data_IF_520762340117
#
_entry.id   IF_520762340117
#
_cell.length_a   1.000
_cell.length_b   1.000
_cell.length_c   1.000
_cell.angle_alpha   90.00
_cell.angle_beta   90.00
_cell.angle_gamma   90.00
#
_symmetry.space_group_name_H-M   'P 1'
#
loop_
_entity.id
_entity.type
_entity.pdbx_description
1 polymer ?
#
# COMPACT_ATOMS: atom_id res chain seq x y z
N UNK A 1 -19.69 -10.96 -0.73
CA UNK A 1 -18.71 -9.69 -1.51
C UNK A 1 -17.43 -9.91 -1.09
N UNK A 2 -16.60 -9.70 -2.26
CA UNK A 2 -15.30 -9.71 -2.29
C UNK A 2 -14.90 -8.04 -1.75
N UNK A 3 -13.57 -8.03 -1.17
CA UNK A 3 -12.64 -6.89 -0.34
C UNK A 3 -11.71 -7.38 -1.19
N UNK A 4 -11.25 -6.02 -1.96
CA UNK A 4 -9.99 -6.48 -2.40
C UNK A 4 -9.06 -5.00 -2.47
N UNK A 5 -7.79 -5.26 -1.77
CA UNK A 5 -6.82 -4.09 -1.56
C UNK A 5 -5.34 -4.19 -2.24
N UNK A 6 -4.09 -3.84 -2.08
CA UNK A 6 -2.95 -4.20 -3.27
C UNK A 6 -1.93 -3.93 -2.24
N UNK A 7 -2.20 -3.80 -0.55
CA UNK A 7 -1.33 -3.75 0.45
C UNK A 7 -1.65 -4.41 1.91
N UNK A 8 -0.98 -4.75 2.29
CA UNK A 8 -0.79 -5.87 3.76
C UNK A 8 -1.51 -4.47 4.35
N UNK A 9 -1.03 -3.35 5.02
CA UNK A 9 -1.87 -2.14 5.73
C UNK A 9 -3.14 -2.39 5.52
N UNK A 10 -3.17 -1.90 3.90
CA UNK A 10 -4.98 -1.62 3.97
C UNK A 10 -5.80 -3.26 4.01
N UNK A 11 -5.11 -4.28 3.93
CA UNK A 11 -5.69 -5.29 3.86
C UNK A 11 -6.08 -5.46 5.83
N UNK A 12 -5.15 -5.42 6.70
CA UNK A 12 -5.47 -5.51 8.08
C UNK A 12 -6.58 -4.45 7.85
N UNK A 13 -6.40 -3.06 8.09
CA UNK A 13 -7.53 -2.09 8.03
C UNK A 13 -8.88 -2.05 7.47
N UNK A 14 -8.93 -3.04 6.46
CA UNK A 14 -9.92 -3.96 5.83
C UNK A 14 -10.80 -4.53 6.70
N UNK A 15 -10.21 -5.61 7.21
CA UNK A 15 -10.19 -6.38 8.14
C UNK A 15 -10.74 -6.18 9.48
N UNK A 16 -10.47 -5.31 9.42
CA UNK A 16 -11.20 -4.36 10.99
C UNK A 16 -12.28 -3.35 11.01
N UNK A 17 -12.24 -3.16 10.06
CA UNK A 17 -13.28 -1.72 9.45
C UNK A 17 -14.55 -2.92 8.91
N UNK A 18 -14.65 -4.50 8.78
CA UNK A 18 -15.72 -4.97 8.86
C UNK A 18 -16.75 -5.13 9.85
N UNK A 19 -16.01 -4.77 10.74
CA UNK A 19 -16.61 -5.00 12.63
C UNK A 19 -16.29 -3.41 13.19
N UNK A 20 -16.00 -2.74 12.93
CA UNK A 20 -15.85 -1.20 13.35
C UNK A 20 -16.90 -0.42 13.45
N UNK A 21 -17.01 0.62 14.74
CA UNK A 21 -18.46 0.96 15.11
C UNK A 21 -19.49 0.09 16.19
N UNK A 22 -18.85 -1.11 16.31
CA UNK A 22 -19.83 -1.99 17.24
C UNK A 22 -19.63 -1.45 18.75
N UNK A 23 -20.31 -1.89 19.55
CA UNK A 23 -20.16 -2.06 21.27
C UNK A 23 -19.27 -2.90 21.91
N UNK A 24 -18.21 -2.93 20.59
CA UNK A 24 -16.90 -4.02 21.20
C UNK A 24 -15.87 -2.94 21.55
N UNK A 25 -14.93 -2.33 22.22
CA UNK A 25 -14.22 -1.21 22.43
C UNK A 25 -12.66 -2.49 21.38
N UNK A 26 -12.28 -2.10 20.43
CA UNK A 26 -11.26 -2.43 20.10
C UNK A 26 -10.35 -2.24 20.94
N UNK A 27 -8.99 -2.97 21.15
CA UNK A 27 -7.79 -3.08 21.63
C UNK A 27 -7.23 -1.88 20.87
N UNK A 28 -6.63 -0.97 21.77
CA UNK A 28 -5.69 -0.47 20.78
C UNK A 28 -4.59 -1.17 20.80
N UNK A 29 -3.94 -1.48 19.80
CA UNK A 29 -2.72 -1.94 19.26
C UNK A 29 -1.34 -1.80 19.77
N UNK A 30 -0.41 -1.76 19.74
CA UNK A 30 0.92 -1.71 19.86
C UNK A 30 1.41 -0.20 19.67
N UNK A 31 1.60 0.82 20.69
CA UNK A 31 1.59 2.02 20.57
C UNK A 31 2.84 2.06 21.03
N UNK A 32 4.11 2.79 19.82
CA UNK A 32 5.14 2.81 19.85
C UNK A 32 5.37 4.38 20.35
N UNK A 33 6.21 3.96 21.30
CA UNK A 33 7.00 5.66 21.90
C UNK A 33 8.26 5.49 21.29
N UNK A 34 8.83 6.41 20.64
CA UNK A 34 10.38 6.50 20.09
C UNK A 34 10.70 8.01 21.51
N UNK A 35 11.78 8.03 22.04
CA UNK A 35 12.52 9.35 22.54
C UNK A 35 13.41 9.78 21.36
N UNK A 36 13.43 10.97 20.99
CA UNK A 36 14.17 11.87 20.43
C UNK A 36 16.11 10.95 20.52
N UNK A 37 16.12 11.02 21.64
CA UNK A 37 17.52 10.22 22.44
C UNK A 37 17.56 8.87 22.55
N UNK A 38 16.71 7.91 21.94
CA UNK A 38 17.12 6.75 21.64
C UNK A 38 17.04 5.74 23.47
N UNK A 39 16.43 6.86 24.30
CA UNK A 39 16.16 6.59 25.95
C UNK A 39 14.65 5.81 26.14
N UNK A 40 14.40 5.03 26.92
CA UNK A 40 13.13 4.13 27.10
C UNK A 40 12.11 5.52 27.27
N UNK A 41 11.09 5.68 26.95
CA UNK A 41 10.33 6.84 27.35
C UNK A 41 10.07 5.90 28.55
N UNK A 42 9.38 7.69 29.21
CA UNK A 42 9.11 7.75 30.60
C UNK A 42 7.78 6.93 30.99
N UNK A 43 7.11 6.35 32.09
CA UNK A 43 5.93 6.39 32.09
C UNK A 43 5.16 6.54 31.93
N UNK A 44 5.61 8.47 32.33
CA UNK A 44 4.23 9.21 32.24
C UNK A 44 4.01 10.00 30.81
N UNK A 45 5.08 9.58 29.63
CA UNK A 45 4.98 9.64 28.41
C UNK A 45 4.72 8.98 27.94
N UNK A 46 4.46 7.64 28.00
CA UNK A 46 3.51 6.60 27.77
C UNK A 46 2.26 6.40 28.27
N UNK A 47 2.10 7.05 29.24
CA UNK A 47 0.21 6.99 29.74
C UNK A 47 -0.14 8.55 28.91
N UNK A 48 0.52 9.32 28.68
CA UNK A 48 0.19 10.55 28.07
C UNK A 48 0.02 10.17 26.48
N UNK A 49 0.81 9.72 25.45
CA UNK A 49 0.85 9.31 24.28
C UNK A 49 -0.60 8.32 24.29
N UNK A 50 -0.62 7.39 24.95
CA UNK A 50 -1.75 6.16 25.51
C UNK A 50 -3.13 6.94 25.28
N UNK A 51 -3.21 8.01 25.80
CA UNK A 51 -4.51 8.96 26.48
C UNK A 51 -4.42 10.13 24.97
N UNK A 52 -3.88 10.26 24.67
CA UNK A 52 -3.65 10.72 23.11
C UNK A 52 -4.23 9.52 22.32
N UNK A 53 -4.22 8.58 22.13
CA UNK A 53 -4.32 7.89 21.16
C UNK A 53 -5.58 7.29 21.32
N UNK A 54 -6.05 6.66 22.49
CA UNK A 54 -7.53 6.33 22.92
C UNK A 54 -8.29 7.91 22.74
N UNK A 55 -7.86 9.11 22.78
CA UNK A 55 -9.03 10.04 22.17
C UNK A 55 -9.12 10.40 20.97
N UNK A 56 -7.88 9.82 20.30
CA UNK A 56 -7.95 9.53 18.76
C UNK A 56 -9.38 8.65 18.27
N UNK A 57 -8.82 7.15 19.20
CA UNK A 57 -10.00 6.49 18.60
C UNK A 57 -11.31 6.45 18.87
N UNK A 58 -11.29 7.48 20.49
CA UNK A 58 -13.19 7.65 20.66
C UNK A 58 -13.81 8.51 19.64
N UNK A 59 -12.34 9.37 18.92
CA UNK A 59 -13.30 10.22 17.97
C UNK A 59 -13.33 9.52 16.81
N UNK A 60 -12.91 9.06 16.14
CA UNK A 60 -13.09 8.18 15.09
C UNK A 60 -14.49 6.77 15.31
N UNK A 61 -14.59 6.58 16.35
CA UNK A 61 -15.97 5.84 16.40
C UNK A 61 -16.74 5.95 16.56
N UNK A 62 -17.09 7.37 16.84
CA UNK A 62 -18.22 8.24 17.06
C UNK A 62 -19.27 8.24 15.62
N UNK A 63 -18.29 8.16 14.17
CA UNK A 63 -18.41 8.30 13.03
C UNK A 63 -17.90 7.02 12.02
N UNK A 64 -17.88 6.27 12.44
CA UNK A 64 -17.59 5.02 11.89
C UNK A 64 -19.01 4.39 11.23
N UNK A 65 -18.36 3.56 10.31
CA UNK A 65 -19.56 3.07 9.71
C UNK A 65 -18.59 1.81 9.42
N UNK A 66 -19.28 0.75 10.17
CA UNK A 66 -18.90 -0.80 9.40
C UNK A 66 -19.47 -1.50 8.26
N UNK A 67 -18.47 -1.94 7.56
CA UNK A 67 -18.56 -2.31 5.93
C UNK A 67 -19.41 -3.61 5.95
N UNK A 68 -19.62 -4.39 7.35
CA UNK A 68 -20.60 -5.47 7.42
C UNK A 68 -20.19 -6.79 6.82
N UNK A 69 -19.31 -7.00 6.09
CA UNK A 69 -18.78 -8.28 5.92
C UNK A 69 -18.00 -9.10 6.54
N UNK A 70 -17.53 -10.36 6.57
CA UNK A 70 -16.52 -10.81 7.23
C UNK A 70 -15.03 -10.72 6.80
N UNK A 71 -14.02 -10.84 7.53
CA UNK A 71 -12.81 -10.48 7.44
C UNK A 71 -12.32 -11.05 6.22
N UNK A 72 -13.05 -12.85 6.12
CA UNK A 72 -12.39 -13.56 5.00
C UNK A 72 -12.62 -12.79 3.90
N UNK A 73 -13.46 -12.19 3.82
CA UNK A 73 -13.96 -11.82 2.38
C UNK A 73 -12.56 -10.83 1.94
N UNK A 74 -11.74 -10.37 2.92
CA UNK A 74 -10.81 -9.24 2.36
C UNK A 74 -9.83 -10.30 1.75
N UNK A 75 -9.44 -9.72 0.81
CA UNK A 75 -8.35 -9.85 -0.45
C UNK A 75 -7.07 -9.09 -0.74
N UNK A 76 -6.02 -9.81 -0.85
CA UNK A 76 -5.12 -8.64 -0.57
C UNK A 76 -3.94 -9.08 -1.90
N UNK A 77 -4.15 -8.70 -3.15
CA UNK A 77 -3.14 -8.65 -4.09
C UNK A 77 -1.48 -7.69 -4.18
N UNK A 78 -1.24 -7.44 -2.57
CA UNK A 78 -0.22 -7.04 -2.84
C UNK A 78 1.26 -6.96 -3.33
N UNK A 79 1.25 -7.15 -4.68
CA UNK A 79 1.89 -8.03 -4.99
C UNK A 79 3.35 -7.11 -5.59
N UNK A 80 3.22 -5.85 -4.99
CA UNK A 80 4.57 -4.77 -5.46
C UNK A 80 4.56 -4.44 -6.82
N UNK A 81 3.49 -4.63 -7.88
CA UNK A 81 3.66 -4.44 -9.22
C UNK A 81 4.64 -3.19 -9.84
N UNK A 82 4.74 -1.70 -9.53
CA UNK A 82 5.42 -1.15 -9.12
C UNK A 82 6.54 -1.46 -9.65
N UNK A 83 7.26 -2.46 -9.11
CA UNK A 83 8.56 -3.01 -9.14
C UNK A 83 8.76 -4.06 -9.86
N UNK A 84 10.11 -3.81 -10.88
CA UNK A 84 10.89 -5.18 -11.21
C UNK A 84 9.85 -6.01 -12.34
N UNK A 85 9.95 -6.99 -12.91
CA UNK A 85 9.51 -7.92 -14.11
C UNK A 85 7.84 -7.91 -13.76
N UNK A 86 7.32 -8.10 -14.40
CA UNK A 86 5.31 -8.23 -14.40
C UNK A 86 5.41 -8.70 -15.77
N UNK A 87 6.20 -9.14 -16.81
CA UNK A 87 5.98 -9.65 -17.54
C UNK A 87 5.45 -11.40 -17.68
N UNK A 88 6.61 -11.93 -16.86
CA UNK A 88 6.28 -13.46 -16.64
C UNK A 88 4.84 -13.25 -15.73
N UNK A 89 4.10 -14.63 -16.17
CA UNK A 89 2.97 -14.73 -15.05
C UNK A 89 3.49 -15.36 -14.03
N UNK A 90 2.39 -14.99 -12.90
CA UNK A 90 2.67 -15.36 -11.80
C UNK A 90 2.89 -16.64 -11.46
N UNK A 91 3.70 -17.08 -10.82
CA UNK A 91 3.96 -18.77 -10.54
C UNK A 91 4.75 -18.60 -9.41
N UNK A 92 4.35 -19.70 -8.55
CA UNK A 92 4.97 -19.80 -7.44
C UNK A 92 6.87 -20.16 -7.23
N UNK A 93 7.12 -19.90 -8.57
CA UNK A 93 8.69 -20.09 -9.01
C UNK A 93 9.14 -18.69 -9.85
N UNK A 94 8.42 -17.97 -9.99
CA UNK A 94 8.33 -16.79 -11.07
C UNK A 94 9.36 -15.69 -10.05
N UNK A 95 9.70 -14.96 -11.21
CA UNK A 95 10.85 -13.61 -10.68
C UNK A 95 10.08 -12.65 -9.83
N UNK A 96 8.81 -13.15 -10.05
CA UNK A 96 8.16 -12.02 -8.94
C UNK A 96 8.68 -12.69 -7.18
N UNK A 97 8.86 -14.00 -7.07
CA UNK A 97 9.00 -14.65 -5.80
C UNK A 97 10.06 -14.26 -4.89
N UNK A 98 10.90 -13.70 -6.52
CA UNK A 98 12.97 -13.37 -6.11
C UNK A 98 12.79 -12.30 -5.62
N UNK A 99 11.47 -11.14 -5.91
CA UNK A 99 11.45 -9.54 -5.77
C UNK A 99 11.36 -9.57 -4.22
N UNK A 100 9.97 -10.39 -4.08
CA UNK A 100 9.64 -10.42 -2.33
C UNK A 100 10.25 -11.39 -1.31
N UNK A 101 11.36 -12.08 -1.73
CA UNK A 101 12.16 -12.36 -1.10
C UNK A 101 13.66 -11.58 -0.85
N UNK A 102 13.75 -10.43 -1.95
CA UNK A 102 14.56 -9.35 -1.57
C UNK A 102 13.98 -8.24 -0.48
N UNK A 103 12.77 -8.01 -0.82
CA UNK A 103 12.26 -6.94 0.29
C UNK A 103 12.18 -7.61 1.95
N UNK A 104 12.19 -8.93 1.97
CA UNK A 104 11.85 -9.41 3.74
C UNK A 104 13.75 -9.62 4.01
N UNK A 105 14.62 -9.66 2.52
CA UNK A 105 16.11 -9.72 2.89
C UNK A 105 16.93 -8.66 3.69
N UNK A 106 16.52 -7.48 2.88
CA UNK A 106 16.63 -6.16 3.45
C UNK A 106 16.15 -5.71 4.67
N UNK A 107 15.27 -6.48 5.34
CA UNK A 107 14.12 -6.45 6.80
C UNK A 107 14.98 -7.60 7.76
N UNK A 108 15.01 -7.82 8.80
CA UNK A 108 15.66 -8.99 9.63
C UNK A 108 14.15 -9.74 9.78
N UNK A 109 13.45 -10.25 8.44
CA UNK A 109 12.53 -11.15 7.99
C UNK A 109 13.01 -12.73 7.75
N UNK A 110 12.67 -13.35 8.11
CA UNK A 110 13.35 -15.06 7.82
C UNK A 110 12.48 -15.18 6.26
N UNK A 111 13.34 -15.66 5.10
CA UNK A 111 13.28 -15.84 4.25
C UNK A 111 11.82 -17.03 3.65
N UNK A 112 11.66 -17.75 5.50
CA UNK A 112 10.27 -18.54 5.61
C UNK A 112 8.68 -18.07 5.18
N UNK A 113 8.77 -16.79 5.90
CA UNK A 113 7.72 -15.53 6.06
C UNK A 113 7.79 -14.81 4.10
N UNK A 114 8.72 -14.46 3.69
CA UNK A 114 8.38 -14.29 1.99
C UNK A 114 8.00 -14.96 1.84
N UNK A 115 8.34 -16.55 1.74
CA UNK A 115 7.68 -17.90 1.31
C UNK A 115 6.44 -17.58 1.20
N UNK A 116 5.85 -17.51 2.66
CA UNK A 116 4.44 -17.73 3.45
C UNK A 116 3.38 -16.54 2.63
N UNK A 117 4.24 -15.11 2.47
CA UNK A 117 3.54 -14.06 2.05
C UNK A 117 3.06 -14.30 0.86
N UNK A 118 4.38 -14.48 -0.25
CA UNK A 118 4.28 -14.77 -2.01
C UNK A 118 2.86 -16.38 -2.09
N UNK A 119 2.69 -17.35 -0.92
CA UNK A 119 1.89 -17.87 -1.17
C UNK A 119 0.42 -17.79 -0.63
N UNK A 120 0.15 -16.42 -0.10
CA UNK A 120 -0.61 -16.14 0.55
C UNK A 120 -1.62 -15.41 -0.74
N UNK A 121 -0.51 -14.18 -1.20
CA UNK A 121 -0.77 -13.55 -2.52
C UNK A 121 -1.15 -14.05 -3.71
N UNK A 122 -0.58 -15.52 -3.97
CA UNK A 122 -1.30 -16.45 -5.15
C UNK A 122 -2.35 -16.69 -4.83
N UNK A 123 -2.83 -17.40 -3.60
CA UNK A 123 -4.14 -17.78 -3.02
C UNK A 123 -5.02 -16.44 -3.07
N UNK A 124 -4.86 -15.34 -2.90
CA UNK A 124 -5.39 -14.88 -2.77
C UNK A 124 -6.04 -14.00 -4.22
N UNK A 125 -5.29 -14.25 -5.60
CA UNK A 125 -5.65 -14.26 -6.52
C UNK A 125 -6.37 -15.06 -7.33
N UNK A 126 -5.99 -16.85 -7.30
CA UNK A 126 -6.88 -17.87 -7.34
C UNK A 126 -8.45 -17.70 -6.62
N UNK A 127 -8.40 -17.08 -5.18
CA UNK A 127 -9.89 -16.84 -4.56
C UNK A 127 -10.74 -15.99 -5.58
N UNK A 128 -10.01 -14.92 -5.98
CA UNK A 128 -10.41 -13.77 -6.37
C UNK A 128 -11.32 -14.37 -7.67
N UNK A 129 -10.35 -14.93 -8.37
CA UNK A 129 -11.28 -15.65 -10.02
C UNK A 129 -12.19 -16.60 -9.58
N UNK A 130 -11.64 -17.51 -8.44
CA UNK A 130 -12.91 -18.50 -8.46
C UNK A 130 -13.99 -17.67 -7.93
N UNK A 131 -14.26 -17.10 -6.67
CA UNK A 131 -15.46 -16.47 -6.19
C UNK A 131 -16.26 -15.43 -7.54
N UNK A 132 -15.40 -14.47 -8.13
CA UNK A 132 -15.67 -13.27 -9.13
C UNK A 132 -16.30 -14.36 -10.68
N UNK A 133 -15.70 -15.95 -10.99
CA UNK A 133 -16.39 -16.79 -11.15
C UNK A 133 -18.05 -17.29 -11.54
N UNK A 134 -18.48 -16.75 -10.03
CA UNK A 134 -19.52 -17.65 -9.51
C UNK A 134 -20.21 -15.98 -9.74
N UNK A 135 -20.07 -15.26 -10.20
CA UNK A 135 -20.80 -13.71 -9.82
C UNK A 135 -20.78 -13.20 -9.14
N UNK A 136 -19.94 -13.34 -8.28
CA UNK A 136 -19.71 -12.87 -6.64
C UNK A 136 -19.61 -11.31 -6.79
N UNK A 137 -19.93 -10.50 -6.12
CA UNK A 137 -19.68 -9.07 -5.98
C UNK A 137 -18.17 -8.70 -5.73
N UNK A 138 -17.19 -7.74 -6.45
CA UNK A 138 -15.77 -7.80 -6.12
C UNK A 138 -16.29 -5.71 -5.80
N UNK A 139 -15.53 -5.57 -4.80
CA UNK A 139 -15.06 -4.37 -4.29
C UNK A 139 -13.59 -4.27 -4.41
N UNK A 140 -12.94 -2.96 -4.98
CA UNK A 140 -11.56 -2.90 -5.13
C UNK A 140 -12.05 -1.42 -4.48
N UNK A 141 -10.40 -1.59 -3.83
CA UNK A 141 -9.62 -0.59 -2.95
C UNK A 141 -8.43 -0.16 -3.48
N UNK A 142 -9.05 0.80 -4.41
CA UNK A 142 -7.40 1.85 -5.33
C UNK A 142 -7.00 3.41 -4.84
N UNK A 143 -6.13 3.25 -4.97
CA UNK A 143 -5.34 4.39 -4.61
C UNK A 143 -4.63 5.17 -6.06
N UNK A 144 -3.86 6.46 -5.91
CA UNK A 144 -3.18 6.80 -6.81
C UNK A 144 -1.46 6.53 -6.48
N UNK A 145 -1.64 5.51 -5.50
CA UNK A 145 -0.21 5.28 -5.09
C UNK A 145 0.36 4.09 -6.64
N UNK A 146 1.74 4.15 -6.99
CA UNK A 146 2.07 3.59 -8.05
C UNK A 146 1.85 2.04 -8.05
N UNK A 147 1.68 0.79 -7.24
CA UNK A 147 0.77 -0.05 -5.91
C UNK A 147 -0.46 -0.39 -6.38
N UNK A 148 -1.07 1.01 -6.05
CA UNK A 148 -2.82 0.76 -6.54
C UNK A 148 -2.96 0.69 -7.70
N UNK A 149 -2.31 2.08 -8.40
CA UNK A 149 -2.64 1.84 -9.70
C UNK A 149 -2.37 0.48 -10.49
N UNK A 150 -1.31 0.20 -10.44
CA UNK A 150 -1.11 -1.12 -11.41
C UNK A 150 -1.97 -2.25 -10.39
N UNK A 151 -2.34 -2.30 -9.24
CA UNK A 151 -3.06 -3.44 -8.83
C UNK A 151 -4.58 -3.31 -9.34
N UNK A 152 -4.83 -2.29 -9.54
CA UNK A 152 -5.95 -1.63 -9.94
C UNK A 152 -6.05 -2.02 -11.50
N UNK A 153 -5.06 -2.34 -12.43
CA UNK A 153 -5.18 -2.50 -13.79
C UNK A 153 -4.93 -3.82 -13.83
N UNK A 154 -4.17 -4.70 -12.76
CA UNK A 154 -3.94 -6.06 -12.92
C UNK A 154 -5.10 -6.98 -12.20
N UNK A 155 -5.93 -6.18 -11.18
CA UNK A 155 -7.40 -7.17 -11.07
C UNK A 155 -8.15 -6.75 -12.27
N UNK A 156 -8.19 -5.99 -13.04
CA UNK A 156 -9.28 -5.88 -14.00
C UNK A 156 -8.69 -6.65 -14.93
N UNK A 157 -7.04 -6.98 -15.23
CA UNK A 157 -7.31 -7.98 -16.28
C UNK A 157 -7.25 -9.20 -15.50
N UNK A 158 -7.72 -9.64 -14.29
CA UNK A 158 -7.97 -11.13 -13.65
C UNK A 158 -9.86 -10.93 -13.94
N UNK A 159 -10.32 -10.18 -13.70
CA UNK A 159 -11.38 -9.75 -13.94
C UNK A 159 -12.64 -9.74 -15.40
N UNK A 160 -11.75 -9.37 -16.33
CA UNK A 160 -12.80 -8.42 -17.27
C UNK A 160 -13.00 -9.43 -18.32
N UNK A 161 -13.00 -10.78 -18.07
CA UNK A 161 -14.05 -12.10 -18.88
C UNK A 161 -14.46 -12.39 -18.19
N UNK A 162 -15.11 -12.42 -16.57
CA UNK A 162 -15.81 -12.81 -15.96
C UNK A 162 -17.12 -11.91 -15.60
N UNK A 163 -18.60 -13.02 -15.12
CA UNK A 163 -19.49 -12.26 -14.98
C UNK A 163 -19.97 -11.45 -13.79
N UNK A 164 -18.66 -10.95 -12.80
CA UNK A 164 -18.77 -10.40 -11.60
C UNK A 164 -19.24 -9.05 -11.74
N UNK A 165 -20.18 -8.26 -10.94
CA UNK A 165 -20.21 -6.87 -10.44
C UNK A 165 -18.72 -6.83 -10.07
N UNK A 166 -18.33 -5.42 -10.66
CA UNK A 166 -17.10 -4.80 -9.58
C UNK A 166 -17.28 -3.59 -9.66
N UNK A 167 -17.04 -3.00 -8.52
CA UNK A 167 -17.71 -1.49 -7.87
C UNK A 167 -16.29 -1.42 -7.35
N UNK A 168 -15.72 0.45 -7.44
CA UNK A 168 -14.36 0.72 -7.53
C UNK A 168 -14.70 1.81 -6.49
N UNK A 169 -14.12 1.49 -4.89
CA UNK A 169 -13.97 2.80 -4.00
C UNK A 169 -12.16 3.64 -4.41
N UNK A 170 -12.01 4.83 -4.73
CA UNK A 170 -10.91 5.43 -4.70
C UNK A 170 -10.35 5.95 -3.32
N UNK A 171 -9.51 6.21 -3.39
CA UNK A 171 -9.40 7.08 -2.06
C UNK A 171 -9.23 8.23 -2.87
N UNK A 172 -9.80 9.51 -2.22
CA UNK A 172 -9.49 10.64 -2.55
C UNK A 172 -7.91 11.87 -2.03
N UNK A 173 -7.59 12.18 -2.77
CA UNK A 173 -6.54 13.17 -2.25
C UNK A 173 -6.55 13.17 -1.09
N UNK A 174 -7.71 14.23 -0.80
CA UNK A 174 -8.22 15.36 0.17
C UNK A 174 -9.64 14.57 0.25
N UNK A 175 -9.84 14.44 1.51
CA UNK A 175 -10.78 14.14 2.19
C UNK A 175 -11.12 15.37 3.72
N UNK A 176 -12.25 15.75 4.00
CA UNK A 176 -12.71 16.20 4.73
C UNK A 176 -13.29 15.41 5.65
N UNK A 177 -12.80 14.96 6.99
CA UNK A 177 -13.79 14.05 8.23
C UNK A 177 -15.10 14.81 8.62
N UNK A 178 -16.15 14.11 9.05
CA UNK A 178 -17.19 14.53 9.80
C UNK A 178 -17.04 15.70 10.76
N UNK A 179 -16.15 15.64 11.48
CA UNK A 179 -15.85 16.81 12.81
C UNK A 179 -14.63 17.80 11.83
N UNK A 180 -15.22 17.94 10.40
CA UNK A 180 -14.46 19.35 10.13
C UNK A 180 -12.64 18.88 9.79
N UNK A 181 -11.82 17.78 10.28
CA UNK A 181 -10.78 18.06 10.21
C UNK A 181 -10.07 17.39 8.40
N UNK A 182 -9.51 18.15 7.89
CA UNK A 182 -8.88 17.71 6.23
C UNK A 182 -7.98 17.03 6.79
N UNK A 183 -8.00 15.76 5.69
CA UNK A 183 -6.60 15.04 5.94
C UNK A 183 -6.16 14.71 4.35
N UNK A 184 -5.22 14.39 4.29
CA UNK A 184 -4.51 14.33 3.01
C UNK A 184 -3.41 12.63 3.12
N UNK A 185 -3.81 12.07 1.95
CA UNK A 185 -3.09 10.37 2.25
C UNK A 185 -1.70 10.65 1.40
N UNK A 186 -1.16 10.03 2.03
CA UNK A 186 0.20 9.85 0.88
C UNK A 186 0.72 8.65 0.47
N UNK A 187 0.05 8.03 1.54
CA UNK A 187 0.75 6.41 1.00
C UNK A 187 -0.86 5.29 1.08
N UNK A 188 -1.69 6.25 0.04
CA UNK A 188 -2.56 5.68 0.08
C UNK A 188 -3.77 4.91 0.80
N UNK A 189 -4.42 4.04 0.67
CA UNK A 189 -5.60 3.47 1.93
C UNK A 189 -4.70 2.57 3.03
N UNK A 190 -3.34 2.20 3.35
CA UNK A 190 -2.75 1.83 4.32
C UNK A 190 -2.50 2.60 5.13
N UNK A 191 -2.85 4.14 4.84
CA UNK A 191 -3.11 5.18 6.20
C UNK A 191 -4.54 5.31 6.49
N UNK A 192 -5.51 4.96 5.92
CA UNK A 192 -6.70 5.23 6.18
C UNK A 192 -7.17 4.54 7.59
N UNK A 193 -7.59 4.83 8.31
CA UNK A 193 -8.05 4.05 9.67
C UNK A 193 -9.17 3.00 9.25
N UNK A 194 -9.63 2.35 10.05
CA UNK A 194 -10.90 0.91 10.16
C UNK A 194 -12.02 1.93 10.20
N UNK A 195 -12.22 2.83 10.96
CA UNK A 195 -13.31 3.88 11.00
C UNK A 195 -13.77 4.26 10.24
N UNK A 196 -12.64 4.75 9.32
CA UNK A 196 -13.12 5.68 8.03
C UNK A 196 -13.40 5.02 6.51
N UNK A 197 -13.35 3.09 6.78
CA UNK A 197 -13.39 3.02 5.49
C UNK A 197 -14.95 2.91 4.93
N UNK A 198 -15.88 3.05 5.96
CA UNK A 198 -17.34 2.74 5.28
C UNK A 198 -17.82 4.23 4.88
N UNK A 199 -17.72 4.84 5.51
CA UNK A 199 -17.65 6.35 5.25
C UNK A 199 -17.54 6.81 3.24
N UNK A 200 -15.94 6.43 2.95
CA UNK A 200 -15.90 6.48 1.28
C UNK A 200 -16.80 5.47 0.35
N UNK A 201 -17.32 4.43 1.07
CA UNK A 201 -18.69 3.99 0.23
C UNK A 201 -19.26 4.78 -0.56
N UNK A 202 -19.68 5.90 -0.17
CA UNK A 202 -20.44 7.02 -1.12
C UNK A 202 -19.96 7.49 -2.44
N UNK A 203 -18.50 7.15 -2.31
CA UNK A 203 -18.30 7.44 -3.97
C UNK A 203 -18.03 5.92 -4.41
N UNK A 204 -18.11 5.03 -4.24
CA UNK A 204 -18.04 3.40 -5.09
C UNK A 204 -18.70 3.87 -6.24
N UNK A 205 -17.42 3.69 -7.33
CA UNK A 205 -18.53 3.22 -8.75
C UNK A 205 -18.62 2.17 -9.38
N UNK A 206 -19.11 1.99 -10.22
CA UNK A 206 -19.43 0.81 -11.02
C UNK A 206 -18.44 0.69 -12.14
N UNK A 207 -17.14 -0.57 -12.40
CA UNK A 207 -16.61 -0.82 -13.33
C UNK A 207 -17.23 -1.25 -14.36
N UNK A 208 -17.94 -0.32 -14.96
CA UNK A 208 -18.75 -1.53 -16.10
C UNK A 208 -17.48 -2.15 -17.10
N UNK A 209 -18.19 -3.52 -17.94
CA UNK A 209 -17.22 -3.96 -18.78
C UNK A 209 -16.53 -3.09 -19.69
N UNK A 210 -16.72 -2.22 -20.17
CA UNK A 210 -15.72 -1.50 -21.22
C UNK A 210 -14.68 -1.08 -20.41
N UNK A 211 -15.15 -0.35 -19.25
CA UNK A 211 -13.52 0.09 -18.26
C UNK A 211 -13.14 -0.99 -17.56
N UNK A 212 -13.42 -1.93 -17.01
CA UNK A 212 -12.62 -3.25 -17.02
C UNK A 212 -11.48 -3.56 -18.45
N UNK A 213 -12.05 -4.07 -19.65
CA UNK A 213 -11.54 -4.29 -20.60
C UNK A 213 -10.09 -2.91 -20.75
N UNK A 214 -10.75 -1.79 -20.67
CA UNK A 214 -9.51 -0.71 -20.93
C UNK A 214 -8.54 -0.57 -19.91
N UNK A 215 -8.92 -1.24 -18.47
CA UNK A 215 -7.99 -1.13 -17.91
C UNK A 215 -7.16 -2.13 -18.00
N UNK A 216 -7.83 -3.67 -18.47
CA UNK A 216 -6.81 -4.38 -18.78
C UNK A 216 -5.99 -4.35 -19.93
N UNK A 217 -6.19 -3.93 -20.86
CA UNK A 217 -5.55 -3.31 -22.02
C UNK A 217 -4.31 -2.77 -21.43
N UNK A 218 -4.85 -1.62 -20.73
CA UNK A 218 -3.63 -0.96 -19.72
C UNK A 218 -2.42 -1.34 -19.03
N UNK A 219 -2.55 -2.92 -18.52
CA UNK A 219 -2.31 -4.31 -17.68
C UNK A 219 -1.17 -4.55 -19.06
N UNK A 220 -2.15 -4.81 -19.89
CA UNK A 220 -0.90 -5.59 -21.08
C UNK A 220 -0.24 -4.92 -21.80
N UNK A 221 -0.40 -3.29 -21.81
CA UNK A 221 0.71 -2.89 -22.56
C UNK A 221 1.94 -2.47 -21.06
N UNK A 222 1.61 -2.33 -19.81
CA UNK A 222 2.20 -2.59 -19.04
C UNK A 222 3.70 -3.40 -19.26
N UNK A 223 2.88 -4.12 -19.09
CA UNK A 223 3.33 -5.91 -18.89
C UNK A 223 4.49 -6.02 -20.36
N UNK A 224 3.96 -5.51 -21.91
CA UNK A 224 4.97 -5.45 -22.98
C UNK A 224 5.83 -4.73 -22.53
N UNK A 225 5.95 -3.10 -22.30
CA UNK A 225 6.72 -2.50 -21.90
C UNK A 225 7.90 -2.92 -20.78
N UNK A 226 7.42 -3.97 -19.55
CA UNK A 226 7.99 -4.29 -18.83
C UNK A 226 8.80 -3.25 -17.90
N UNK A 227 9.37 -2.25 -18.21
CA UNK A 227 9.85 -1.14 -17.51
C UNK A 227 10.50 -1.74 -16.00
N UNK A 228 11.39 -1.31 -15.57
CA UNK A 228 12.26 -1.79 -14.45
C UNK A 228 11.32 -1.06 -13.16
N UNK A 229 10.88 -0.30 -13.52
CA UNK A 229 9.83 0.85 -12.55
C UNK A 229 8.36 1.57 -13.18
N UNK A 230 7.17 1.15 -12.80
CA UNK A 230 6.45 1.88 -12.81
C UNK A 230 5.67 3.13 -11.67
N UNK A 231 5.39 3.96 -12.49
CA UNK A 231 4.82 5.63 -11.28
C UNK A 231 3.65 6.21 -12.27
N UNK A 232 2.99 6.29 -11.52
CA UNK A 232 1.97 7.76 -11.83
C UNK A 232 2.26 8.88 -12.24
N UNK A 233 2.23 9.19 -13.10
CA UNK A 233 2.88 10.61 -13.72
C UNK A 233 1.41 11.08 -14.06
N UNK A 234 1.08 11.89 -13.80
CA UNK A 234 -0.22 13.19 -14.17
C UNK A 234 -1.57 12.06 -14.00
N UNK A 235 -1.56 11.51 -13.52
CA UNK A 235 -2.69 10.22 -12.93
C UNK A 235 -3.20 9.05 -13.85
N UNK A 236 -1.53 8.71 -14.61
CA UNK A 236 -1.83 7.42 -15.07
C UNK A 236 -0.17 6.74 -14.92
N UNK A 237 -1.05 5.02 -14.87
CA UNK A 237 0.18 4.12 -14.21
C UNK A 237 1.24 4.02 -16.05
N UNK A 238 2.67 4.66 -15.60
CA UNK A 238 3.29 4.47 -17.08
C UNK A 238 4.99 3.55 -16.55
N UNK A 239 5.83 3.12 -17.21
CA UNK A 239 6.66 2.51 -17.55
C UNK A 239 7.80 3.60 -17.24
N UNK A 240 8.81 3.68 -16.62
CA UNK A 240 10.00 4.83 -15.58
C UNK A 240 11.46 3.72 -15.53
N UNK A 241 12.39 4.58 -16.00
CA UNK A 241 13.74 4.40 -15.65
C UNK A 241 13.77 3.78 -13.75
N UNK A 242 14.61 3.02 -13.73
CA UNK A 242 15.04 2.38 -12.21
C UNK A 242 15.42 3.72 -11.42
N UNK A 243 16.23 4.77 -12.01
CA UNK A 243 16.46 6.02 -11.91
C UNK A 243 15.51 7.41 -11.59
N UNK A 244 14.39 7.17 -12.08
CA UNK A 244 12.85 8.22 -12.02
C UNK A 244 13.02 9.20 -10.72
N UNK A 245 13.32 8.38 -9.45
CA UNK A 245 12.82 9.50 -8.00
C UNK A 245 14.30 9.74 -7.95
N UNK A 246 15.59 9.37 -8.51
CA UNK A 246 17.04 9.97 -7.76
C UNK A 246 16.66 11.66 -7.61
N UNK A 247 16.66 12.46 -8.62
CA UNK A 247 16.10 13.49 -8.61
C UNK A 247 15.47 14.24 -7.23
N UNK A 248 14.89 13.52 -6.42
CA UNK A 248 13.79 13.75 -5.38
C UNK A 248 15.22 14.03 -4.17
N UNK A 249 15.64 12.23 -4.30
CA UNK A 249 16.65 11.91 -3.47
C UNK A 249 18.11 13.08 -3.47
N UNK A 250 18.48 13.12 -4.94
CA UNK A 250 19.27 14.41 -4.96
C UNK A 250 19.23 15.69 -4.21
N UNK A 251 17.53 16.17 -4.12
CA UNK A 251 17.52 17.34 -3.31
C UNK A 251 17.23 17.16 -1.81
N UNK A 252 17.42 15.89 -1.57
CA UNK A 252 17.40 16.14 -0.24
C UNK A 252 19.08 15.53 0.43
N UNK A 253 20.21 15.44 0.17
CA UNK A 253 21.01 15.74 -0.16
C UNK A 253 21.66 16.39 0.02
N UNK A 254 22.80 16.51 1.71
CA UNK A 254 23.35 18.10 1.57
C UNK A 254 25.02 17.75 1.82
N UNK A 255 25.70 19.18 1.87
CA UNK A 255 27.37 18.96 2.30
C UNK A 255 28.08 18.43 2.99
N UNK A 256 26.91 18.32 4.33
CA UNK A 256 27.39 18.06 5.60
C UNK A 256 26.48 16.79 6.24
N UNK A 257 27.42 15.46 6.48
CA UNK A 257 26.84 14.09 6.70
C UNK A 257 25.43 14.40 7.40
N UNK A 258 24.97 13.30 7.01
CA UNK A 258 23.09 12.94 7.35
C UNK A 258 23.28 11.76 7.68
N UNK A 259 21.83 11.39 8.81
CA UNK A 259 21.59 10.04 8.52
C UNK A 259 20.82 9.79 7.77
N UNK A 260 21.50 8.55 6.82
CA UNK A 260 20.31 7.69 5.72
C UNK A 260 19.24 7.71 5.93
N UNK A 261 18.60 7.19 7.27
CA UNK A 261 17.28 7.79 7.70
C UNK A 261 16.52 8.97 7.47
N UNK A 262 17.25 10.23 7.42
CA UNK A 262 16.66 11.45 7.53
C UNK A 262 16.41 11.83 6.52
N UNK A 263 17.64 11.30 4.76
CA UNK A 263 17.49 11.69 3.70
C UNK A 263 16.04 10.78 3.32
N UNK A 264 15.98 9.33 3.82
CA UNK A 264 14.96 8.44 3.26
C UNK A 264 13.50 9.15 3.64
N UNK A 265 13.50 9.78 5.01
CA UNK A 265 12.15 10.45 5.62
C UNK A 265 11.73 11.69 4.95
N UNK A 266 13.00 12.71 4.30
CA UNK A 266 12.78 13.49 3.70
C UNK A 266 12.12 13.09 2.06
N UNK A 267 12.69 12.23 1.32
CA UNK A 267 12.30 11.96 0.02
C UNK A 267 11.00 11.07 0.32
N UNK A 268 10.54 10.49 1.22
CA UNK A 268 9.54 10.18 1.24
C UNK A 268 7.69 10.95 1.38
N UNK A 269 8.19 11.89 2.44
CA UNK A 269 7.29 13.19 2.56
C UNK A 269 6.79 13.75 0.97
N UNK A 270 7.72 13.62 0.41
CA UNK A 270 7.48 14.28 -1.67
C UNK A 270 6.96 13.23 -2.52
N UNK A 271 7.17 12.29 -1.87
CA UNK A 271 6.52 10.86 -2.87
C UNK A 271 5.29 10.03 -2.49
N UNK A 272 4.45 9.97 -2.99
CA UNK A 272 3.18 9.68 -3.13
C UNK A 272 3.43 8.02 -2.96
N UNK A 273 3.11 6.98 -2.35
CA UNK A 273 3.17 5.64 -2.07
C UNK A 273 4.57 4.85 -2.64
N UNK A 274 5.76 5.69 -2.82
CA UNK A 274 7.00 5.22 -2.72
C UNK A 274 7.12 4.61 -1.22
N UNK A 275 7.85 3.40 -1.54
CA UNK A 275 8.79 2.45 -0.64
C UNK A 275 9.52 2.58 -0.45
N UNK A 276 10.06 3.33 1.24
CA UNK A 276 11.46 3.76 1.61
C UNK A 276 12.34 2.71 1.29
N UNK A 277 12.22 0.92 0.68
CA UNK A 277 12.82 0.02 0.48
C UNK A 277 13.65 0.61 -0.63
N UNK A 278 12.65 0.89 -2.15
CA UNK A 278 13.04 1.35 -2.95
C UNK A 278 13.94 2.77 -2.86
N UNK A 279 13.86 3.45 -2.62
CA UNK A 279 14.19 4.65 -1.89
C UNK A 279 15.60 4.38 -1.45
N UNK A 280 16.05 3.72 -0.68
CA UNK A 280 17.11 2.94 0.49
C UNK A 280 18.20 2.22 -1.00
N UNK A 281 17.54 1.55 -2.02
CA UNK A 281 18.06 1.20 -2.74
C UNK A 281 18.85 1.55 -3.86
N UNK A 282 18.19 2.74 -4.11
CA UNK A 282 18.37 3.97 -5.20
C UNK A 282 19.90 4.49 -4.34
N UNK A 283 19.84 5.10 -3.20
CA UNK A 283 20.91 5.97 -2.57
C UNK A 283 21.86 5.13 -2.35
N UNK A 284 22.44 3.50 -2.25
CA UNK A 284 23.05 2.72 -2.58
C UNK A 284 23.72 2.55 -3.61
N UNK A 285 22.70 2.49 -4.84
CA UNK A 285 23.25 2.28 -6.20
C UNK A 285 23.43 3.80 -6.50
N UNK A 286 23.52 5.23 -5.43
CA UNK A 286 24.07 6.16 -6.41
C UNK A 286 25.33 6.31 -5.53
N UNK A 287 25.66 5.59 -3.97
CA UNK A 287 26.91 5.69 -3.23
C UNK A 287 28.03 4.68 -4.16
N UNK A 288 27.61 3.27 -4.83
CA UNK A 288 28.29 2.68 -5.65
C UNK A 288 29.07 3.36 -6.83
N UNK A 289 28.12 4.35 -7.65
CA UNK A 289 28.27 5.04 -8.70
C UNK A 289 29.11 6.19 -8.15
N UNK A 290 29.56 6.23 -6.85
CA UNK A 290 30.49 7.28 -6.61
C UNK A 290 29.87 8.65 -6.53
N UNK A 291 28.27 9.07 -6.25
CA UNK A 291 27.41 10.35 -6.48
C UNK A 291 27.31 10.50 -5.05
N UNK A 292 27.50 9.69 -4.32
CA UNK A 292 27.00 10.08 -2.77
C UNK A 292 28.16 9.02 -2.00
N UNK A 293 29.01 10.17 -0.85
CA UNK A 293 29.95 9.40 0.18
C UNK A 293 29.02 9.16 1.19
N UNK A 294 28.98 8.04 1.66
CA UNK A 294 28.73 7.00 2.78
C UNK A 294 30.13 6.68 3.99
N UNK A 295 29.92 7.48 4.76
CA UNK A 295 31.09 7.18 6.34
C UNK A 295 30.71 6.17 6.52
N UNK A 296 30.88 5.35 6.99
CA UNK A 296 30.88 3.85 8.02
C UNK A 296 29.87 4.13 9.37
N UNK A 297 30.39 4.94 9.87
CA UNK A 297 29.74 5.57 10.82
C UNK A 297 27.82 6.13 10.85
N UNK A 298 27.47 5.22 10.51
CA UNK A 298 25.95 5.84 10.29
C UNK A 298 24.88 4.39 10.56
#
# INVERSE_FOLDING_TARGET
MVELCFNQSAQGALKMAQHCGGKGRHSVGTVFCTSEDGEKPSRRAVRAQMRKVRAEQDRLDRYAVPLGNKSSDVLCLGLALSLGDIAAPLAEDGPRRALFRQFHTDFPLDGAEADADWREVLAAAEELRARAATGEEVRIWADDTPDGACGLRHAAALLAGLDARVTLVSLPRWWERPDGAVVRWERGWGEVHPEEFGLHLGGAEELTRPVLRMLALEWERLREENAPLRAVVNGRAMGVSEDFYDPVLRRCLTEKPQKVANVLGQALVQLSGVGDWLLARRLRAMAEAGAVRVDEAG
#
